data_IF_181420176026
#
_entry.id   IF_181420176026
#
_cell.length_a   1.000
_cell.length_b   1.000
_cell.length_c   1.000
_cell.angle_alpha   90.00
_cell.angle_beta   90.00
_cell.angle_gamma   90.00
#
_symmetry.space_group_name_H-M   'P 1'
#
loop_
_entity.id
_entity.type
_entity.pdbx_description
1 polymer ?
#
# COMPACT_ATOMS: atom_id res chain seq x y z
N UNK A 1 -5.23 24.44 5.12
CA UNK A 1 -4.77 23.84 5.22
C UNK A 1 -4.69 22.90 5.35
N UNK A 2 -5.71 22.32 4.85
CA UNK A 2 -5.84 21.77 5.36
C UNK A 2 -5.57 20.37 4.59
N UNK A 3 -4.82 20.28 3.39
CA UNK A 3 -3.78 19.66 3.25
C UNK A 3 -3.20 19.59 3.68
N UNK A 4 -2.65 20.09 4.09
CA UNK A 4 -1.14 19.72 4.95
C UNK A 4 -1.24 19.27 5.90
N UNK A 5 -2.37 19.52 6.43
CA UNK A 5 -2.70 18.64 7.81
C UNK A 5 -3.45 17.76 7.39
N UNK A 6 -3.63 17.11 6.45
CA UNK A 6 -3.78 15.61 6.29
C UNK A 6 -2.66 15.18 5.93
N UNK A 7 -1.39 15.66 5.44
CA UNK A 7 -0.05 15.36 5.39
C UNK A 7 0.36 14.97 6.89
N UNK A 8 0.37 16.45 7.67
CA UNK A 8 0.91 15.86 8.98
C UNK A 8 -0.15 14.90 9.69
N UNK A 9 -1.59 14.59 9.86
CA UNK A 9 -2.09 13.65 10.16
C UNK A 9 -1.93 12.24 9.95
N UNK A 10 -0.93 12.35 8.28
CA UNK A 10 -0.87 10.56 8.00
C UNK A 10 0.40 10.69 8.74
N UNK A 11 1.27 11.44 8.78
CA UNK A 11 2.64 11.52 9.94
C UNK A 11 2.23 10.98 11.27
N UNK A 12 1.58 11.44 12.04
CA UNK A 12 1.66 11.02 12.92
C UNK A 12 0.59 10.08 13.16
N UNK A 13 -0.13 9.11 11.82
CA UNK A 13 -0.94 7.93 11.86
C UNK A 13 0.20 7.19 12.24
N UNK A 14 1.50 7.09 12.01
CA UNK A 14 2.45 6.00 12.06
C UNK A 14 2.90 5.82 13.14
N UNK A 15 2.74 3.99 13.79
CA UNK A 15 3.06 3.38 12.47
C UNK A 15 1.16 2.87 12.60
N UNK A 16 0.82 2.52 11.11
CA UNK A 16 -0.25 1.81 10.98
C UNK A 16 -0.67 0.55 10.85
N UNK A 17 -1.67 -0.06 11.16
CA UNK A 17 -2.17 -1.26 10.88
C UNK A 17 -2.68 -1.64 9.78
N UNK A 18 -2.49 -3.09 9.23
CA UNK A 18 -3.28 -3.61 8.63
C UNK A 18 -4.83 -3.27 7.97
N UNK A 19 -5.35 -2.71 9.23
CA UNK A 19 -6.47 -2.65 8.89
C UNK A 19 -7.00 -1.88 8.67
N UNK A 20 -6.60 -0.44 8.96
CA UNK A 20 -6.56 0.92 8.83
C UNK A 20 -6.01 0.93 7.09
N UNK A 21 -4.91 0.18 6.85
CA UNK A 21 -4.56 0.53 5.36
C UNK A 21 -5.66 -0.48 4.74
N UNK A 22 -6.07 -1.76 4.94
CA UNK A 22 -7.46 -2.00 3.78
C UNK A 22 -8.59 -0.69 4.06
N UNK A 23 -9.06 -0.21 5.11
CA UNK A 23 -9.41 0.92 5.21
C UNK A 23 -9.50 2.18 4.15
N UNK A 24 -8.11 2.29 4.43
CA UNK A 24 -7.75 3.24 3.16
C UNK A 24 -8.17 3.00 1.66
N UNK A 25 -7.53 1.54 1.45
CA UNK A 25 -7.88 1.11 0.04
C UNK A 25 -8.92 1.16 -0.07
N UNK A 26 -10.68 0.79 0.43
CA UNK A 26 -11.54 0.83 0.54
C UNK A 26 -11.35 2.16 0.11
N UNK A 27 -11.69 2.93 0.58
CA UNK A 27 -12.37 4.42 0.76
C UNK A 27 -11.27 5.71 -0.14
N UNK A 28 -10.35 5.43 -0.64
CA UNK A 28 -9.15 6.57 -1.16
C UNK A 28 -9.79 6.89 -2.51
N UNK A 29 -10.25 7.87 -2.75
CA UNK A 29 -9.96 8.54 -4.06
C UNK A 29 -8.27 8.95 -4.87
N UNK A 30 -8.71 8.30 -6.44
CA UNK A 30 -7.94 8.72 -7.23
C UNK A 30 -6.57 9.93 -6.98
N UNK A 31 -5.20 9.68 -6.30
CA UNK A 31 -4.59 10.72 -5.85
C UNK A 31 -4.32 10.80 -4.68
N UNK A 32 -5.12 10.22 -3.33
CA UNK A 32 -4.86 10.29 -2.03
C UNK A 32 -3.84 9.48 -2.18
N UNK A 33 -3.10 10.30 -0.82
CA UNK A 33 -2.23 9.51 -0.40
C UNK A 33 -2.22 9.17 1.31
N UNK A 34 -1.37 7.84 1.37
CA UNK A 34 -1.04 7.19 2.71
C UNK A 34 0.59 6.98 2.93
N UNK A 35 0.96 7.53 3.81
CA UNK A 35 2.32 7.04 4.59
C UNK A 35 1.72 5.79 5.01
N UNK A 36 2.82 4.42 5.04
CA UNK A 36 2.47 3.44 5.72
C UNK A 36 3.91 3.23 6.75
N UNK A 37 4.83 3.68 6.62
CA UNK A 37 6.07 3.71 7.17
C UNK A 37 6.93 4.84 6.62
N UNK A 38 8.00 4.49 8.33
CA UNK A 38 9.03 5.47 8.22
C UNK A 38 10.13 4.90 8.44
N UNK A 39 11.06 4.93 8.00
CA UNK A 39 12.17 4.29 8.33
C UNK A 39 13.18 3.30 6.85
N UNK A 40 13.88 2.76 7.48
CA UNK A 40 14.26 1.34 6.45
C UNK A 40 13.18 0.23 6.41
N UNK A 41 12.59 -0.38 5.54
CA UNK A 41 11.77 -1.20 5.78
C UNK A 41 12.46 -2.42 5.29
N UNK A 42 13.27 -1.92 4.48
CA UNK A 42 13.77 -3.87 4.09
C UNK A 42 14.54 -4.80 5.84
N UNK A 43 15.12 -3.68 6.20
CA UNK A 43 15.65 -3.77 7.72
C UNK A 43 14.37 -3.94 8.65
N UNK A 44 13.54 -2.74 8.81
CA UNK A 44 12.67 -2.37 9.80
C UNK A 44 11.72 -4.31 9.24
N UNK A 45 11.20 -4.37 8.53
CA UNK A 45 10.55 -5.60 8.76
C UNK A 45 10.91 -6.94 8.22
N UNK A 46 12.69 -6.73 8.61
CA UNK A 46 13.56 -8.12 8.55
C UNK A 46 13.03 -9.08 9.37
N UNK A 47 13.46 -10.18 9.48
CA UNK A 47 13.01 -11.37 10.91
C UNK A 47 14.41 -11.46 11.42
N UNK A 48 15.79 -10.89 10.82
CA UNK A 48 16.99 -11.16 11.61
C UNK A 48 17.51 -9.58 11.73
N UNK A 49 16.87 -8.83 11.17
CA UNK A 49 17.83 -7.58 11.60
C UNK A 49 16.71 -6.08 12.15
N UNK A 50 15.20 -6.30 12.15
CA UNK A 50 15.17 -5.62 12.62
C UNK A 50 15.24 -5.36 14.28
N UNK A 51 15.04 -3.76 15.02
CA UNK A 51 15.30 -3.67 16.32
C UNK A 51 13.75 -3.46 16.48
N UNK A 52 12.52 -3.69 15.52
CA UNK A 52 11.35 -3.59 16.68
C UNK A 52 10.89 -4.51 17.27
N UNK A 53 10.55 -4.28 18.20
CA UNK A 53 9.33 -5.27 18.89
C UNK A 53 8.42 -6.84 17.73
N UNK A 54 8.97 -7.79 18.32
CA UNK A 54 7.76 -8.84 17.07
C UNK A 54 6.84 -8.51 17.09
N UNK A 55 5.74 -8.13 17.79
CA UNK A 55 4.17 -7.65 17.45
C UNK A 55 4.32 -6.72 16.09
N UNK A 56 5.50 -5.36 16.55
CA UNK A 56 5.24 -4.49 15.68
C UNK A 56 5.77 -4.75 14.31
N UNK A 57 6.33 -5.37 14.15
CA UNK A 57 7.51 -6.10 12.99
C UNK A 57 6.50 -7.10 12.29
N UNK A 58 5.38 -7.56 12.63
CA UNK A 58 4.90 -8.89 12.09
C UNK A 58 4.04 -7.65 11.59
N UNK A 59 3.13 -6.33 12.57
CA UNK A 59 2.49 -5.81 11.97
C UNK A 59 3.27 -5.13 10.39
N UNK A 60 4.07 -4.65 10.79
CA UNK A 60 4.81 -3.85 9.99
C UNK A 60 5.31 -4.70 8.45
N UNK A 61 5.14 -6.38 8.62
CA UNK A 61 5.56 -7.39 7.81
C UNK A 61 3.87 -7.14 6.81
N UNK A 62 2.72 -7.79 7.69
CA UNK A 62 1.47 -7.52 7.29
C UNK A 62 0.87 -6.16 6.46
N UNK A 63 0.97 -5.14 6.63
CA UNK A 63 1.37 -4.12 6.31
C UNK A 63 1.57 -3.94 4.67
N UNK A 64 2.95 -4.33 4.94
CA UNK A 64 3.79 -3.68 3.60
C UNK A 64 3.22 -5.11 2.43
N UNK A 65 3.06 -6.15 3.07
CA UNK A 65 2.64 -7.30 2.37
C UNK A 65 1.27 -6.43 1.19
N UNK A 66 0.49 -6.30 1.98
CA UNK A 66 -1.12 -5.76 1.87
C UNK A 66 -0.61 -4.73 0.62
N UNK A 67 0.00 -3.78 1.21
CA UNK A 67 0.64 -2.66 0.07
C UNK A 67 1.36 -3.47 -0.82
N UNK A 68 2.34 -4.52 -0.90
CA UNK A 68 2.95 -5.18 -2.08
C UNK A 68 1.44 -5.25 -3.22
N UNK A 69 0.38 -6.50 -2.60
CA UNK A 69 -0.95 -6.81 -3.13
C UNK A 69 -1.21 -5.97 -3.85
N UNK A 70 -1.80 -4.55 -3.16
CA UNK A 70 -2.62 -3.43 -4.03
C UNK A 70 -1.71 -2.96 -4.84
N UNK A 71 -0.64 -2.46 -5.01
CA UNK A 71 -0.20 -2.46 -6.28
C UNK A 71 0.49 -3.20 -7.27
N UNK A 72 0.33 -4.48 -6.99
CA UNK A 72 0.46 -5.44 -7.85
C UNK A 72 -0.72 -5.76 -8.76
N UNK A 73 -2.15 -5.14 -7.85
CA UNK A 73 -3.13 -5.51 -8.39
C UNK A 73 -3.79 -3.67 -9.48
N UNK A 74 -2.88 -2.83 -9.20
CA UNK A 74 -3.12 -1.41 -10.15
C UNK A 74 -3.55 -0.55 -9.07
N UNK A 75 -4.12 -0.88 -7.77
CA UNK A 75 -5.24 -0.27 -6.95
C UNK A 75 -4.17 1.09 -6.26
N UNK A 76 -2.92 0.84 -6.11
CA UNK A 76 -2.18 2.32 -5.67
C UNK A 76 -0.49 2.19 -6.36
N UNK A 77 -0.02 3.25 -6.48
CA UNK A 77 1.59 3.43 -6.88
C UNK A 77 1.94 3.32 -5.84
N UNK A 78 3.19 2.86 -5.42
CA UNK A 78 3.89 2.54 -4.24
C UNK A 78 5.64 3.15 -4.27
N UNK A 79 5.47 4.03 -3.42
CA UNK A 79 6.31 5.37 -3.68
C UNK A 79 7.19 5.48 -2.18
N UNK A 80 8.68 5.82 -2.68
CA UNK A 80 9.54 6.04 -1.63
C UNK A 80 10.08 7.36 -1.64
N UNK A 81 10.15 7.82 -0.25
CA UNK A 81 10.29 9.13 -0.57
C UNK A 81 11.93 9.30 0.38
N UNK A 82 12.78 9.71 -0.57
CA UNK A 82 14.13 9.19 0.77
C UNK A 82 14.36 10.84 1.50
N UNK A 83 14.67 11.05 2.64
CA UNK A 83 14.85 11.84 3.61
C UNK A 83 17.00 12.04 3.68
N UNK A 84 17.27 10.88 3.62
CA UNK A 84 18.45 10.82 4.21
C UNK A 84 19.10 9.19 3.85
N UNK A 85 20.21 8.85 4.32
CA UNK A 85 20.95 7.89 4.46
C UNK A 85 20.03 6.57 4.82
N UNK A 86 19.19 5.33 4.11
CA UNK A 86 18.56 4.46 4.86
C UNK A 86 17.31 5.25 5.91
N UNK A 87 16.73 6.49 5.42
CA UNK A 87 15.77 6.85 5.75
C UNK A 87 14.84 7.50 4.40
N UNK A 88 13.52 6.81 4.49
CA UNK A 88 12.57 6.75 3.91
C UNK A 88 11.14 6.78 4.06
N UNK A 89 10.55 8.01 3.85
CA UNK A 89 8.88 7.56 3.76
C UNK A 89 8.15 6.69 2.33
N UNK A 90 7.48 5.72 2.88
CA UNK A 90 6.92 4.55 2.05
C UNK A 90 5.44 4.87 2.09
N UNK A 91 4.82 5.37 0.77
CA UNK A 91 3.42 5.83 0.51
C UNK A 91 3.27 4.56 -0.72
N UNK A 92 1.66 5.25 -0.29
CA UNK A 92 0.76 4.53 -1.87
C UNK A 92 0.20 5.95 -1.92
N UNK A 93 0.12 5.50 -3.34
CA UNK A 93 -1.18 6.73 -3.83
C UNK A 93 -2.19 5.85 -4.34
N UNK A 94 -3.36 6.59 -4.11
CA UNK A 94 -4.44 5.86 -4.97
C UNK A 94 -4.54 6.21 -6.66
N UNK A 95 -4.78 5.19 -7.25
CA UNK A 95 -5.11 4.87 -8.60
C UNK A 95 -6.21 5.35 -8.77
N UNK A 96 -6.62 5.40 -10.34
CA UNK A 96 -8.43 5.48 -10.92
C UNK A 96 -8.51 4.09 -10.59
N UNK A 97 -9.89 3.20 -10.07
CA UNK A 97 -10.12 1.76 -9.96
C UNK A 97 -10.03 1.28 -11.37
N UNK A 98 -9.21 0.18 -11.55
CA UNK A 98 -9.46 -0.77 -13.04
C UNK A 98 -11.28 -0.72 -13.23
N UNK A 99 -11.54 -0.23 -14.76
CA UNK A 99 -13.09 -0.93 -15.19
C UNK A 99 -13.27 -2.26 -14.79
N UNK A 100 -14.77 -2.73 -14.06
CA UNK A 100 -14.64 -3.66 -14.81
C UNK A 100 -14.69 -4.28 -16.16
N UNK A 101 -13.97 -5.64 -16.12
CA UNK A 101 -14.10 -6.51 -17.00
C UNK A 101 -15.54 -5.88 -17.72
N UNK A 102 -15.82 -5.41 -18.55
CA UNK A 102 -17.06 -5.14 -19.02
C UNK A 102 -16.27 -5.50 -20.37
N UNK A 103 -16.19 -6.05 -20.21
CA UNK A 103 -15.15 -6.57 -21.16
C UNK A 103 -15.29 -7.21 -21.91
N UNK A 104 -15.44 -7.49 -21.42
CA UNK A 104 -15.32 -8.11 -21.46
C UNK A 104 -15.42 -9.01 -22.13
N UNK A 105 -15.41 -9.44 -22.46
CA UNK A 105 -15.84 -10.32 -22.50
C UNK A 105 -15.82 -11.12 -22.46
N UNK A 106 -15.33 -11.55 -22.40
CA UNK A 106 -14.92 -11.92 -22.53
C UNK A 106 -15.11 -12.78 -22.04
N UNK A 107 -15.11 -13.12 -22.58
CA UNK A 107 -15.10 -14.24 -22.27
C UNK A 107 -14.81 -14.38 -22.37
N UNK A 108 -14.49 -14.73 -22.49
CA UNK A 108 -14.19 -15.21 -22.74
C UNK A 108 -14.44 -16.28 -22.87
N UNK A 109 -14.08 -16.01 -22.22
CA UNK A 109 -14.46 -16.96 -22.53
C UNK A 109 -13.99 -17.51 -22.41
N UNK A 110 -14.35 -17.71 -23.01
CA UNK A 110 -13.93 -18.62 -22.82
C UNK A 110 -13.30 -19.41 -22.91
N UNK A 111 -13.80 -18.83 -23.41
CA UNK A 111 -13.62 -19.90 -23.66
C UNK A 111 -13.29 -20.64 -23.99
N UNK A 112 -13.44 -20.41 -23.96
CA UNK A 112 -12.65 -20.80 -23.38
C UNK A 112 -12.87 -21.53 -23.64
N UNK A 113 -12.84 -21.53 -23.59
CA UNK A 113 -12.82 -21.72 -23.77
C UNK A 113 -12.54 -22.66 -23.92
N UNK A 114 -12.58 -22.79 -24.43
CA UNK A 114 -12.88 -23.12 -24.00
C UNK A 114 -12.25 -24.10 -24.60
N UNK A 115 -12.83 -24.01 -24.78
CA UNK A 115 -12.51 -24.89 -24.80
C UNK A 115 -12.51 -25.11 -25.24
N UNK A 116 -12.88 -24.74 -24.82
CA UNK A 116 -12.10 -25.57 -24.94
C UNK A 116 -12.60 -25.64 -24.72
#
# INVERSE_FOLDING_TARGET
MLNLNMLSGIGDALPITELALARWLRDAMPGDQLAYHRGFLAVDASMTESKLPVPERRELQRVAGAALVAALQGKVHAVQRRHGKSDYTYLLIARPRPKPARRLPMPLPVLLLQVG
#
